data_IF_381134123019
#
_entry.id   IF_381134123019
#
_cell.length_a   1.000
_cell.length_b   1.000
_cell.length_c   1.000
_cell.angle_alpha   90.00
_cell.angle_beta   90.00
_cell.angle_gamma   90.00
#
_symmetry.space_group_name_H-M   'P 1'
#
loop_
_entity.id
_entity.type
_entity.pdbx_description
1 polymer ?
#
# COMPACT_ATOMS: atom_id res chain seq x y z
N UNK A 1 -16.88 69.78 20.08
CA UNK A 1 -15.52 69.50 21.06
C UNK A 1 -15.61 68.24 21.21
N UNK A 2 -16.85 67.65 21.51
CA UNK A 2 -17.07 66.07 22.14
C UNK A 2 -16.37 65.32 21.28
N UNK A 3 -16.86 65.32 19.71
CA UNK A 3 -16.60 64.65 18.36
C UNK A 3 -15.56 64.79 18.56
N UNK A 4 -14.32 65.39 18.74
CA UNK A 4 -12.79 65.51 18.32
C UNK A 4 -12.58 65.17 19.33
N UNK A 5 -12.67 64.73 20.44
CA UNK A 5 -12.16 64.22 22.05
C UNK A 5 -12.28 62.59 21.65
N UNK A 6 -13.32 61.75 20.86
CA UNK A 6 -13.68 60.99 20.31
C UNK A 6 -12.91 60.28 19.81
N UNK A 7 -12.50 61.02 18.61
CA UNK A 7 -11.46 60.88 17.69
C UNK A 7 -10.33 60.83 18.19
N UNK A 8 -9.61 61.74 19.25
CA UNK A 8 -8.08 61.70 19.81
C UNK A 8 -8.11 60.46 20.44
N UNK A 9 -9.58 59.88 21.58
CA UNK A 9 -9.39 58.83 22.36
C UNK A 9 -8.91 57.25 21.62
N UNK A 10 -9.87 57.29 20.11
CA UNK A 10 -9.45 56.14 19.33
C UNK A 10 -8.04 56.20 18.68
N UNK A 11 -7.01 57.00 18.58
CA UNK A 11 -5.98 57.13 18.01
C UNK A 11 -5.12 57.01 18.82
N UNK A 12 -5.31 57.18 20.72
CA UNK A 12 -4.04 56.54 21.65
C UNK A 12 -4.52 55.30 21.88
N UNK A 13 -5.81 54.77 21.35
CA UNK A 13 -6.13 52.99 21.88
C UNK A 13 -5.84 52.53 20.87
N UNK A 14 -5.40 52.62 18.94
CA UNK A 14 -4.69 52.49 17.72
C UNK A 14 -3.47 52.53 17.62
N UNK A 15 -2.23 52.60 18.71
CA UNK A 15 -1.32 52.99 19.25
C UNK A 15 -0.71 52.11 19.29
N UNK A 16 -1.38 50.45 19.89
CA UNK A 16 -0.42 49.23 20.00
C UNK A 16 0.72 49.63 18.65
N UNK A 17 1.62 49.69 18.91
CA UNK A 17 2.39 49.28 17.78
C UNK A 17 2.01 47.59 17.43
N UNK A 18 2.00 48.02 15.87
CA UNK A 18 1.97 46.61 15.21
C UNK A 18 3.41 46.79 14.64
N UNK A 19 3.95 46.33 15.79
CA UNK A 19 5.48 45.88 16.04
C UNK A 19 5.16 44.42 15.04
N UNK A 20 5.36 44.81 14.50
CA UNK A 20 6.31 42.95 13.42
C UNK A 20 7.38 42.94 14.17
N UNK A 21 7.42 41.89 14.99
CA UNK A 21 8.28 41.33 15.90
C UNK A 21 9.05 40.84 15.03
N UNK A 22 10.55 42.31 14.60
CA UNK A 22 11.29 41.92 13.52
C UNK A 22 12.54 41.06 13.92
N UNK A 23 12.42 40.26 15.26
CA UNK A 23 12.99 39.65 15.92
C UNK A 23 13.74 38.12 15.26
N UNK A 24 14.61 37.41 15.68
CA UNK A 24 14.53 36.04 15.37
C UNK A 24 13.51 34.93 16.11
N UNK A 25 13.12 34.49 14.96
CA UNK A 25 11.93 33.29 16.03
C UNK A 25 12.55 32.59 17.24
N UNK A 26 11.84 32.58 18.24
CA UNK A 26 11.81 31.61 19.32
C UNK A 26 11.94 29.99 19.18
N UNK A 27 12.35 29.23 19.78
CA UNK A 27 12.08 27.98 19.51
C UNK A 27 11.12 27.40 18.87
N UNK A 28 9.81 27.58 19.51
CA UNK A 28 8.74 27.16 19.31
C UNK A 28 8.47 27.84 17.80
N UNK A 29 8.26 28.80 17.69
CA UNK A 29 8.49 29.74 16.66
C UNK A 29 8.83 28.77 15.33
N UNK A 30 10.71 28.47 15.42
CA UNK A 30 11.25 28.41 14.48
C UNK A 30 10.56 26.28 14.73
N UNK A 31 10.40 25.48 15.24
CA UNK A 31 9.97 24.56 15.15
C UNK A 31 9.00 24.56 14.37
N UNK A 32 7.70 25.20 14.50
CA UNK A 32 6.77 25.54 13.97
C UNK A 32 6.73 25.84 12.04
N UNK A 33 7.51 26.78 12.31
CA UNK A 33 7.76 26.97 10.85
C UNK A 33 8.74 26.01 9.95
N UNK A 34 9.46 25.42 10.52
CA UNK A 34 10.02 24.53 10.24
C UNK A 34 8.75 22.90 9.70
N UNK A 35 8.13 22.64 10.98
CA UNK A 35 6.90 21.69 9.99
C UNK A 35 5.52 22.40 8.90
N UNK A 36 5.65 23.78 9.48
CA UNK A 36 4.60 23.81 8.30
C UNK A 36 5.24 23.92 7.22
N UNK A 37 7.00 24.29 6.59
CA UNK A 37 7.26 24.44 5.26
C UNK A 37 7.57 22.70 4.64
N UNK A 38 7.06 22.05 6.06
CA UNK A 38 7.40 20.13 5.53
C UNK A 38 6.00 20.24 4.88
N UNK A 39 5.15 20.47 5.68
CA UNK A 39 3.84 19.92 4.96
C UNK A 39 3.12 20.55 3.78
N UNK A 40 4.06 21.78 3.61
CA UNK A 40 3.92 23.15 2.17
C UNK A 40 4.66 22.00 0.89
N UNK A 41 5.46 21.23 1.31
CA UNK A 41 6.83 20.14 0.41
C UNK A 41 7.84 21.26 0.45
N UNK A 42 7.81 22.51 0.73
CA UNK A 42 9.74 22.75 0.88
C UNK A 42 10.01 22.42 2.04
N UNK A 43 10.70 21.09 1.83
CA UNK A 43 11.49 20.32 2.76
C UNK A 43 12.82 21.12 2.58
N UNK A 44 13.58 22.12 2.03
CA UNK A 44 14.87 22.95 1.53
C UNK A 44 14.63 24.08 3.07
N UNK A 45 13.33 24.87 2.87
CA UNK A 45 12.96 25.65 3.78
C UNK A 45 12.68 24.82 4.94
N UNK A 46 12.21 24.20 5.06
CA UNK A 46 11.63 23.31 6.52
C UNK A 46 13.60 23.17 7.03
N UNK A 47 14.13 22.81 6.24
CA UNK A 47 15.77 22.08 7.08
C UNK A 47 15.97 23.33 7.78
N UNK A 48 16.10 24.85 6.59
CA UNK A 48 16.84 26.23 6.97
C UNK A 48 16.07 26.52 8.43
N UNK A 49 14.90 26.44 9.21
CA UNK A 49 14.08 26.49 10.24
C UNK A 49 14.77 25.74 10.92
N UNK A 50 14.35 24.22 11.48
CA UNK A 50 15.54 23.41 11.75
C UNK A 50 16.89 23.65 12.31
N UNK A 51 17.60 23.85 11.43
CA UNK A 51 19.11 24.25 11.65
C UNK A 51 19.08 25.54 11.98
N UNK A 52 18.36 26.77 12.17
CA UNK A 52 18.05 28.27 13.18
C UNK A 52 18.02 27.50 14.64
N UNK A 53 17.27 26.31 14.75
CA UNK A 53 17.27 26.13 16.13
C UNK A 53 18.47 25.89 16.52
N UNK A 54 19.00 24.93 16.18
CA UNK A 54 20.65 24.66 16.27
C UNK A 54 21.61 25.78 16.75
N UNK A 55 21.29 27.14 16.07
CA UNK A 55 21.99 28.01 16.93
C UNK A 55 21.27 29.21 17.79
N UNK A 56 20.16 28.27 18.10
CA UNK A 56 19.57 28.69 19.88
C UNK A 56 20.99 28.66 20.81
N UNK A 57 21.20 29.29 22.00
CA UNK A 57 22.21 29.11 22.94
C UNK A 57 21.36 27.97 23.55
N UNK A 58 22.56 27.14 23.82
CA UNK A 58 21.72 25.81 24.18
C UNK A 58 21.59 26.20 26.37
N UNK A 59 21.85 27.58 26.69
CA UNK A 59 21.26 27.83 27.88
C UNK A 59 19.30 28.17 28.03
N UNK A 60 19.13 28.46 26.57
CA UNK A 60 17.95 29.03 26.59
C UNK A 60 16.97 27.72 25.94
N UNK A 61 17.26 26.05 25.14
CA UNK A 61 16.78 24.93 25.32
C UNK A 61 16.43 24.15 25.92
N UNK A 62 15.25 23.24 26.10
CA UNK A 62 15.78 22.13 26.74
C UNK A 62 16.47 20.94 25.75
N UNK A 63 16.21 21.29 24.70
CA UNK A 63 16.77 19.85 23.96
C UNK A 63 16.69 19.99 22.40
N UNK A 64 17.31 19.95 21.39
CA UNK A 64 16.97 20.06 20.13
C UNK A 64 16.67 18.81 19.36
N UNK A 65 15.94 17.74 20.01
CA UNK A 65 15.73 16.28 19.30
C UNK A 65 14.25 16.53 18.65
N UNK A 66 13.32 17.58 18.97
CA UNK A 66 12.20 18.26 17.75
C UNK A 66 13.07 18.50 16.36
N UNK A 67 13.77 19.35 16.38
CA UNK A 67 14.79 20.43 15.48
C UNK A 67 15.42 18.96 14.39
N UNK A 68 16.26 18.14 15.44
CA UNK A 68 16.74 16.64 14.94
C UNK A 68 15.81 15.56 14.08
N UNK A 69 14.94 15.70 14.62
CA UNK A 69 13.64 15.12 13.80
C UNK A 69 13.05 15.57 12.71
N UNK A 70 13.04 16.43 12.65
CA UNK A 70 12.46 18.23 11.58
C UNK A 70 13.14 17.87 10.75
N UNK A 71 14.65 17.47 11.04
CA UNK A 71 16.41 17.33 9.69
C UNK A 71 15.90 15.98 9.08
N UNK A 72 15.88 15.12 9.91
CA UNK A 72 15.74 13.99 9.32
C UNK A 72 14.63 13.91 8.76
N UNK A 73 13.45 14.28 8.87
CA UNK A 73 12.19 13.97 7.85
C UNK A 73 12.22 14.76 6.53
N UNK A 74 12.96 15.83 6.71
CA UNK A 74 12.63 16.90 5.79
C UNK A 74 13.49 16.44 4.35
N UNK A 75 15.41 15.66 5.07
CA UNK A 75 16.28 15.50 4.30
C UNK A 75 15.46 14.01 3.77
N UNK A 76 15.05 13.02 4.12
CA UNK A 76 14.59 12.19 3.30
C UNK A 76 13.34 12.15 2.97
N UNK A 77 12.13 13.38 2.52
CA UNK A 77 11.35 13.93 1.95
C UNK A 77 12.03 14.27 0.31
N UNK A 78 13.10 15.26 1.13
CA UNK A 78 14.24 15.61 -0.22
C UNK A 78 14.51 14.73 -1.08
N UNK A 79 15.06 13.69 -0.55
CA UNK A 79 15.52 12.66 -1.24
C UNK A 79 14.22 11.77 -2.24
N UNK A 80 13.23 11.81 -1.56
CA UNK A 80 12.01 11.39 -2.48
C UNK A 80 11.50 12.06 -3.95
N UNK A 81 11.72 13.66 -3.69
CA UNK A 81 11.66 14.34 -4.28
C UNK A 81 12.38 14.32 -5.78
N UNK A 82 13.74 13.85 -5.47
CA UNK A 82 14.95 13.51 -6.98
C UNK A 82 14.37 12.47 -7.92
N UNK A 83 14.14 13.17 -8.64
CA UNK A 83 13.61 12.10 -10.04
C UNK A 83 15.12 12.60 -11.06
N UNK A 84 15.09 10.65 -12.19
CA UNK A 84 15.96 11.02 -12.72
C UNK A 84 16.70 9.46 -12.45
N UNK A 85 17.41 8.91 -13.14
CA UNK A 85 17.85 7.63 -13.25
C UNK A 85 19.06 7.67 -14.10
N UNK A 86 20.02 8.75 -13.98
CA UNK A 86 21.28 8.78 -14.38
C UNK A 86 22.27 9.25 -12.66
N UNK A 87 23.15 8.83 -13.14
CA UNK A 87 24.72 8.61 -11.86
C UNK A 87 24.60 9.81 -10.47
N UNK A 88 24.25 11.15 -11.09
CA UNK A 88 24.11 12.44 -10.14
C UNK A 88 22.88 12.06 -9.31
N UNK A 89 21.88 12.15 -10.00
CA UNK A 89 20.32 11.52 -9.33
C UNK A 89 20.27 10.78 -8.28
N UNK A 90 20.85 9.71 -8.64
CA UNK A 90 21.18 8.22 -7.54
C UNK A 90 21.76 8.78 -6.53
N UNK A 91 23.32 9.59 -6.84
CA UNK A 91 24.31 9.93 -6.07
C UNK A 91 23.79 11.10 -4.84
N UNK A 92 23.27 12.27 -5.06
CA UNK A 92 22.28 12.77 -4.43
C UNK A 92 20.75 12.48 -3.44
N UNK A 93 20.53 11.39 -3.75
CA UNK A 93 19.08 10.30 -2.78
C UNK A 93 19.66 9.78 -2.04
N UNK A 94 20.97 9.21 -2.03
CA UNK A 94 21.52 8.41 -1.39
C UNK A 94 22.28 9.39 -0.46
N UNK A 95 23.15 9.89 -0.72
CA UNK A 95 23.50 11.23 0.27
C UNK A 95 22.59 11.57 1.11
N UNK A 96 21.25 12.23 0.85
CA UNK A 96 20.19 12.39 1.44
C UNK A 96 19.50 11.68 2.03
N UNK A 97 19.88 9.94 2.16
CA UNK A 97 19.21 9.21 2.55
C UNK A 97 20.31 8.88 3.63
N UNK A 98 21.53 9.08 3.38
CA UNK A 98 22.80 8.93 4.75
C UNK A 98 22.70 10.21 5.87
N UNK A 99 22.26 11.22 5.16
CA UNK A 99 22.17 12.10 6.30
C UNK A 99 21.10 12.52 6.73
N UNK A 100 20.05 11.88 6.48
CA UNK A 100 18.69 11.84 7.00
C UNK A 100 18.51 10.37 8.36
N UNK A 101 19.81 9.51 8.05
CA UNK A 101 20.01 8.75 9.19
C UNK A 101 20.90 9.32 10.07
N UNK A 102 21.82 10.25 9.82
CA UNK A 102 22.55 10.64 10.88
C UNK A 102 22.28 11.68 11.89
N UNK A 103 20.33 12.43 10.83
CA UNK A 103 19.73 13.11 11.59
C UNK A 103 19.34 12.62 12.76
N UNK A 104 18.48 11.02 12.69
CA UNK A 104 17.95 10.75 13.43
C UNK A 104 18.76 9.90 14.73
N UNK A 105 20.15 10.03 14.46
CA UNK A 105 21.13 9.50 15.26
C UNK A 105 20.88 10.56 15.99
N UNK A 106 21.54 11.50 15.90
CA UNK A 106 21.51 12.95 16.91
C UNK A 106 20.73 12.95 17.92
N UNK A 107 19.34 12.33 17.50
CA UNK A 107 17.59 12.59 18.60
C UNK A 107 18.34 11.20 19.39
N UNK A 108 18.69 10.50 18.74
CA UNK A 108 18.57 9.19 19.88
C UNK A 108 19.89 9.39 21.01
N UNK A 109 21.18 10.14 20.70
CA UNK A 109 22.38 10.31 21.49
C UNK A 109 22.08 11.37 22.34
N UNK A 110 20.61 12.30 22.08
CA UNK A 110 20.41 13.34 23.04
C UNK A 110 19.33 12.71 23.68
N UNK A 111 18.24 11.98 23.22
CA UNK A 111 17.69 11.36 24.08
C UNK A 111 18.05 10.15 25.53
N UNK A 112 19.56 9.72 24.88
CA UNK A 112 20.15 9.08 25.98
C UNK A 112 20.67 9.70 27.05
N UNK A 113 21.18 11.03 26.36
CA UNK A 113 21.91 11.94 27.46
C UNK A 113 21.16 12.58 28.03
N UNK A 114 19.97 13.19 27.37
CA UNK A 114 19.05 14.36 27.99
C UNK A 114 18.41 13.58 29.85
N UNK A 115 19.20 14.50 30.99
CA UNK A 115 18.79 14.64 32.71
C UNK A 115 17.76 15.59 32.64
N UNK A 116 17.58 16.09 31.90
CA UNK A 116 16.32 17.53 32.30
C UNK A 116 14.99 17.03 33.05
N UNK A 117 14.59 17.73 33.20
CA UNK A 117 12.85 17.56 33.67
C UNK A 117 11.81 17.57 32.87
N UNK A 118 12.23 18.27 31.93
CA UNK A 118 11.29 18.83 30.28
C UNK A 118 11.09 17.58 29.81
N UNK A 119 9.39 17.30 29.57
CA UNK A 119 9.28 16.06 28.87
C UNK A 119 9.30 16.56 27.51
N UNK A 120 10.23 15.32 26.50
CA UNK A 120 9.78 15.31 24.93
C UNK A 120 9.00 15.63 24.58
N UNK A 121 8.65 15.86 23.11
CA UNK A 121 7.76 16.11 22.64
C UNK A 121 6.96 14.82 22.73
N UNK A 122 5.46 14.44 22.78
CA UNK A 122 4.53 13.55 22.47
C UNK A 122 4.83 12.33 21.48
N UNK A 123 4.63 11.74 21.07
CA UNK A 123 5.11 10.57 19.98
C UNK A 123 6.58 10.60 19.44
N UNK A 124 7.81 11.65 20.27
CA UNK A 124 9.01 12.16 19.72
C UNK A 124 9.69 10.57 18.76
N UNK A 125 9.86 9.25 19.97
CA UNK A 125 9.94 8.12 19.75
C UNK A 125 9.70 6.92 18.63
N UNK A 126 8.41 7.62 18.70
CA UNK A 126 7.47 6.59 17.61
C UNK A 126 7.79 7.18 15.91
N UNK A 127 7.62 8.42 16.02
CA UNK A 127 8.45 9.54 14.90
C UNK A 127 9.68 9.03 14.68
N UNK A 128 10.41 9.11 15.15
CA UNK A 128 11.66 8.82 15.69
C UNK A 128 11.78 6.90 14.58
N UNK A 129 11.53 6.16 14.79
CA UNK A 129 11.51 5.16 14.69
C UNK A 129 10.81 4.23 13.13
N UNK A 130 10.00 5.51 13.15
CA UNK A 130 8.97 5.54 12.07
C UNK A 130 10.35 5.80 10.66
N UNK A 131 10.93 7.67 11.45
CA UNK A 131 12.00 8.05 10.65
C UNK A 131 13.10 6.65 9.93
N UNK A 132 13.23 6.44 10.88
CA UNK A 132 14.57 5.47 11.00
C UNK A 132 14.04 4.18 9.87
N UNK A 133 12.94 3.40 10.41
CA UNK A 133 12.30 2.61 9.85
C UNK A 133 12.73 2.79 7.93
N UNK A 134 11.70 3.71 7.28
CA UNK A 134 11.64 4.62 6.12
C UNK A 134 12.79 4.75 5.67
N UNK A 135 14.16 5.21 6.47
CA UNK A 135 14.98 5.62 6.03
C UNK A 135 16.06 4.31 5.32
N UNK A 136 16.26 3.57 6.44
CA UNK A 136 16.63 1.93 6.50
C UNK A 136 16.14 1.48 5.05
N UNK A 137 14.86 0.81 5.27
CA UNK A 137 14.14 0.48 4.17
C UNK A 137 14.66 1.36 2.58
N UNK A 138 14.62 2.41 2.27
CA UNK A 138 14.52 3.52 1.32
C UNK A 138 16.43 2.79 1.21
N UNK A 139 17.11 2.67 1.87
CA UNK A 139 18.56 2.28 1.59
C UNK A 139 19.17 0.76 1.27
N UNK A 140 17.77 -0.08 1.26
CA UNK A 140 17.69 -1.41 1.26
C UNK A 140 17.78 -1.58 -0.42
N UNK A 141 15.97 -1.07 -0.37
CA UNK A 141 15.28 -1.30 -1.47
C UNK A 141 16.01 -0.18 -2.92
N UNK A 142 16.65 0.55 -2.32
CA UNK A 142 16.95 2.04 -3.57
C UNK A 142 18.67 1.98 -3.90
N UNK A 143 19.04 0.83 -2.89
CA UNK A 143 20.36 0.33 -3.28
C UNK A 143 21.15 0.48 -4.59
N UNK A 144 20.97 1.35 -5.67
CA UNK A 144 21.28 1.67 -6.71
C UNK A 144 23.09 2.39 -6.98
N UNK A 145 23.56 1.99 -6.44
CA UNK A 145 25.31 2.47 -6.13
C UNK A 145 26.08 0.79 -5.64
N UNK A 146 26.89 1.10 -6.00
CA UNK A 146 28.04 -0.09 -6.27
C UNK A 146 28.04 -0.75 -4.67
N UNK A 147 27.90 -1.98 -4.78
CA UNK A 147 28.31 -2.35 -3.27
C UNK A 147 29.58 -1.98 -2.52
N UNK A 148 30.17 -1.32 -2.69
CA UNK A 148 31.80 -0.61 -2.17
C UNK A 148 30.84 0.54 -1.48
N UNK A 149 30.29 1.23 -1.68
CA UNK A 149 29.82 2.31 -1.16
C UNK A 149 28.91 2.46 0.01
N UNK A 150 29.01 1.48 0.36
CA UNK A 150 28.13 1.28 1.57
C UNK A 150 28.62 0.43 2.91
N UNK A 151 28.47 1.09 3.58
CA UNK A 151 29.01 0.48 5.20
C UNK A 151 27.80 -0.28 5.39
N UNK A 152 27.74 -1.59 5.05
CA UNK A 152 26.94 -2.42 5.67
C UNK A 152 26.17 -3.29 4.62
N UNK A 153 25.28 -4.67 4.84
CA UNK A 153 24.58 -5.45 4.02
C UNK A 153 23.56 -4.72 3.92
N UNK A 154 22.48 -5.51 2.63
CA UNK A 154 21.55 -5.86 2.25
C UNK A 154 21.00 -6.36 3.43
N UNK A 155 21.54 -7.01 4.06
CA UNK A 155 20.56 -7.77 5.19
C UNK A 155 20.43 -7.46 6.17
N UNK A 156 21.82 -7.00 6.51
CA UNK A 156 21.90 -5.45 7.54
C UNK A 156 20.96 -4.46 8.20
N UNK A 157 20.30 -3.72 6.67
CA UNK A 157 19.54 -2.92 6.23
C UNK A 157 17.91 -3.20 6.45
N UNK A 158 17.89 -4.38 6.03
CA UNK A 158 16.59 -5.05 5.96
C UNK A 158 16.12 -5.60 7.55
N UNK A 159 17.15 -5.72 8.11
CA UNK A 159 16.95 -6.16 9.58
C UNK A 159 16.77 -4.81 10.65
N UNK A 160 17.49 -4.03 10.42
CA UNK A 160 17.42 -2.54 10.87
C UNK A 160 16.29 -2.07 10.18
N UNK A 161 15.55 -2.05 9.67
CA UNK A 161 14.59 -1.38 9.07
C UNK A 161 13.23 -2.22 9.65
N UNK A 162 13.50 -3.44 9.63
CA UNK A 162 12.10 -4.45 10.29
C UNK A 162 12.09 -4.19 11.78
N UNK A 163 13.38 -4.09 12.22
CA UNK A 163 13.17 -3.57 13.89
C UNK A 163 12.67 -2.33 14.39
N UNK A 164 13.10 -1.40 13.40
CA UNK A 164 12.71 -0.03 13.88
C UNK A 164 10.82 -0.15 13.48
N UNK A 165 10.50 -0.71 12.42
CA UNK A 165 9.50 -0.50 11.96
C UNK A 165 8.67 -1.29 13.33
N UNK A 166 9.25 -2.71 13.45
CA UNK A 166 8.46 -3.26 14.58
C UNK A 166 8.30 -2.54 16.26
N UNK A 167 8.74 -2.07 16.24
CA UNK A 167 9.01 -1.40 17.23
C UNK A 167 7.61 0.19 17.50
N UNK A 168 7.39 0.63 16.05
CA UNK A 168 6.39 1.23 15.92
C UNK A 168 5.37 0.96 15.39
N UNK A 169 4.73 -0.56 15.21
CA UNK A 169 3.09 -1.25 15.16
C UNK A 169 2.81 -1.40 16.70
N UNK A 170 4.00 -2.41 17.08
CA UNK A 170 4.02 -2.69 17.99
C UNK A 170 3.11 -1.92 19.12
N UNK A 171 3.31 -0.78 19.67
CA UNK A 171 3.44 0.47 20.07
C UNK A 171 1.93 0.73 19.52
N UNK A 172 2.00 1.30 18.62
CA UNK A 172 0.52 2.15 17.70
C UNK A 172 0.16 1.40 16.69
N UNK A 173 -0.70 0.05 16.41
CA UNK A 173 -1.31 -0.62 15.30
C UNK A 173 -2.17 0.75 14.20
N UNK A 174 -2.06 2.03 14.77
CA UNK A 174 -2.95 2.75 14.18
C UNK A 174 -1.80 4.06 13.58
N UNK A 175 -0.94 4.09 13.94
CA UNK A 175 0.14 4.71 13.86
C UNK A 175 -0.25 5.58 12.60
N UNK A 176 0.53 7.28 12.78
CA UNK A 176 -0.05 7.96 11.73
C UNK A 176 1.05 9.09 12.14
N UNK A 177 1.52 9.24 11.22
CA UNK A 177 2.89 10.55 11.05
C UNK A 177 1.90 11.81 11.33
N UNK A 178 2.18 12.86 12.15
CA UNK A 178 1.43 14.43 12.08
C UNK A 178 1.45 15.19 10.98
N UNK A 179 2.82 14.98 10.16
CA UNK A 179 3.33 15.58 9.58
C UNK A 179 2.96 15.62 8.03
N UNK A 180 3.04 13.98 7.72
CA UNK A 180 2.88 13.54 6.98
C UNK A 180 1.76 12.18 6.96
N UNK A 181 0.34 11.93 7.39
CA UNK A 181 -0.26 10.79 7.62
C UNK A 181 -0.58 10.17 5.88
N UNK A 182 -0.89 10.61 5.15
CA UNK A 182 -0.70 9.55 3.61
C UNK A 182 0.50 8.80 3.62
N UNK A 183 1.78 9.25 3.54
CA UNK A 183 2.70 8.66 3.55
C UNK A 183 3.26 8.11 4.68
N UNK A 184 3.30 8.39 5.63
CA UNK A 184 4.08 7.78 7.04
C UNK A 184 2.55 7.39 7.50
N UNK A 185 2.18 6.01 7.96
CA UNK A 185 1.35 5.14 8.53
C UNK A 185 1.85 4.10 8.43
N UNK A 186 0.68 3.12 9.41
CA UNK A 186 0.74 1.49 9.19
C UNK A 186 0.91 1.19 8.51
N UNK A 187 -0.16 1.07 7.61
CA UNK A 187 -0.25 0.95 6.02
C UNK A 187 1.17 0.90 5.58
N UNK A 188 1.51 2.43 5.19
CA UNK A 188 2.91 1.95 4.53
C UNK A 188 4.26 1.61 5.56
N UNK A 189 4.05 1.65 6.62
CA UNK A 189 4.84 0.60 7.00
C UNK A 189 5.12 -1.26 6.96
N UNK A 190 3.51 -0.89 6.68
CA UNK A 190 3.34 -2.89 6.47
C UNK A 190 3.69 -3.13 4.77
N UNK A 191 3.24 -1.95 3.81
CA UNK A 191 3.87 -2.49 2.94
C UNK A 191 5.26 -2.30 2.48
N UNK A 192 6.34 -1.74 3.57
CA UNK A 192 7.72 -1.58 3.83
C UNK A 192 7.83 -2.35 3.68
N UNK A 193 7.73 -3.08 5.00
CA UNK A 193 8.03 -4.55 5.46
C UNK A 193 7.74 -5.75 4.98
N UNK A 194 7.28 -5.58 3.91
CA UNK A 194 6.62 -6.74 3.11
C UNK A 194 7.40 -6.67 2.03
N UNK A 195 7.90 -5.19 1.43
CA UNK A 195 8.84 -5.28 0.33
C UNK A 195 10.31 -5.65 1.08
N UNK A 196 10.78 -5.65 1.98
CA UNK A 196 12.00 -6.23 2.89
C UNK A 196 12.13 -7.48 2.63
N UNK A 197 10.86 -8.16 3.31
CA UNK A 197 10.75 -9.64 3.33
C UNK A 197 11.01 -10.33 1.86
N UNK A 198 10.42 -9.57 0.90
CA UNK A 198 10.86 -9.71 -0.32
C UNK A 198 12.59 -9.88 -0.75
N UNK A 199 12.86 -8.73 -0.36
CA UNK A 199 14.75 -9.03 -0.34
C UNK A 199 15.45 -9.73 0.42
N UNK A 200 15.04 -10.55 0.97
CA UNK A 200 15.58 -11.72 1.99
C UNK A 200 14.53 -12.68 1.66
N UNK A 201 13.69 -13.03 0.47
CA UNK A 201 13.34 -14.43 0.04
C UNK A 201 12.16 -14.83 1.14
N UNK A 202 12.30 -14.19 2.01
CA UNK A 202 10.72 -14.28 3.15
C UNK A 202 9.71 -14.11 2.32
N UNK A 203 9.19 -14.87 1.62
CA UNK A 203 7.94 -14.42 0.94
C UNK A 203 6.54 -14.97 2.22
N UNK A 204 7.11 -16.02 2.98
CA UNK A 204 5.51 -16.50 3.98
C UNK A 204 5.09 -14.57 4.77
N UNK A 205 6.33 -14.24 5.11
CA UNK A 205 5.96 -12.64 5.80
C UNK A 205 6.04 -12.13 5.49
N UNK A 206 6.80 -11.74 3.94
CA UNK A 206 5.46 -10.78 3.25
C UNK A 206 4.66 -10.76 2.78
N UNK A 207 3.71 -11.79 2.73
CA UNK A 207 2.41 -12.25 2.65
C UNK A 207 1.50 -11.71 4.04
N UNK A 208 2.39 -12.18 4.92
CA UNK A 208 1.71 -11.66 6.70
C UNK A 208 1.88 -10.25 6.59
N UNK A 209 2.57 -9.34 6.32
CA UNK A 209 2.93 -8.22 6.25
C UNK A 209 1.56 -7.70 5.02
N UNK A 210 1.41 -8.30 4.40
CA UNK A 210 0.20 -7.24 2.81
C UNK A 210 -1.31 -7.32 3.80
N UNK A 211 -1.63 -8.93 4.42
CA UNK A 211 -2.54 -9.56 4.95
C UNK A 211 -3.06 -8.10 6.31
N UNK A 212 -1.61 -7.36 6.98
CA UNK A 212 -2.02 -6.56 8.14
C UNK A 212 -2.33 -4.78 7.16
N UNK A 213 -2.02 -4.61 5.65
CA UNK A 213 -2.64 -3.60 5.50
C UNK A 213 -4.14 -3.48 5.28
N UNK A 214 -4.97 -1.95 5.75
CA UNK A 214 -5.85 -2.06 5.87
C UNK A 214 -6.54 -1.31 4.58
N UNK A 215 -6.82 -1.95 3.62
CA UNK A 215 -6.84 -1.40 2.18
C UNK A 215 -8.64 -1.40 2.24
N UNK A 216 -9.47 -1.02 1.11
CA UNK A 216 -10.33 -0.72 0.99
C UNK A 216 -10.70 -2.06 -0.21
N UNK A 217 -11.45 -3.01 0.11
CA UNK A 217 -12.10 -4.10 -0.83
C UNK A 217 -13.48 -4.16 -1.15
N UNK A 218 -13.85 -4.64 -2.15
CA UNK A 218 -15.21 -4.43 -2.73
C UNK A 218 -16.24 -5.71 -2.94
N UNK A 219 -17.29 -6.03 -2.44
CA UNK A 219 -17.76 -7.61 -2.72
C UNK A 219 -18.56 -7.18 -4.06
N UNK A 220 -18.02 -8.18 -5.10
CA UNK A 220 -18.39 -8.10 -6.28
C UNK A 220 -19.17 -9.50 -6.46
N UNK A 221 -20.53 -9.66 -6.81
CA UNK A 221 -21.29 -10.80 -7.52
C UNK A 221 -21.65 -10.68 -8.83
N UNK A 222 -21.21 -11.88 -9.30
CA UNK A 222 -20.64 -12.27 -10.92
C UNK A 222 -22.02 -13.44 -11.01
N UNK A 223 -23.18 -12.74 -11.83
CA UNK A 223 -23.89 -13.68 -12.25
C UNK A 223 -24.13 -13.79 -13.51
N UNK A 224 -23.65 -15.12 -14.16
CA UNK A 224 -23.95 -15.28 -15.68
C UNK A 224 -24.98 -16.51 -15.70
N UNK A 225 -25.88 -15.91 -17.06
CA UNK A 225 -26.93 -16.63 -17.14
C UNK A 225 -26.28 -17.78 -18.42
N UNK A 226 -26.61 -18.94 -18.85
CA UNK A 226 -26.38 -19.48 -20.07
C UNK A 226 -27.66 -20.58 -20.43
N UNK A 227 -27.77 -20.77 -21.53
CA UNK A 227 -28.44 -21.09 -21.66
C UNK A 227 -27.86 -22.80 -22.01
N UNK A 228 -26.98 -23.23 -21.98
CA UNK A 228 -26.36 -24.44 -22.06
C UNK A 228 -26.38 -25.43 -20.52
N UNK A 229 -27.93 -25.43 -20.06
CA UNK A 229 -27.63 -26.47 -18.73
C UNK A 229 -27.67 -27.63 -19.27
N UNK A 230 -26.64 -27.95 -18.62
CA UNK A 230 -26.66 -29.88 -18.09
C UNK A 230 -26.00 -29.55 -16.93
N UNK A 231 -26.66 -30.79 -15.81
CA UNK A 231 -26.12 -30.70 -14.84
C UNK A 231 -24.62 -31.21 -14.79
N UNK A 232 -24.12 -31.68 -15.72
CA UNK A 232 -22.81 -32.47 -15.44
C UNK A 232 -21.94 -31.00 -16.23
N UNK A 233 -22.31 -29.53 -16.16
CA UNK A 233 -21.42 -28.74 -16.72
C UNK A 233 -20.92 -27.87 -15.39
N UNK A 234 -19.70 -27.48 -15.58
CA UNK A 234 -18.88 -26.56 -14.26
C UNK A 234 -19.23 -24.99 -15.16
N UNK A 235 -19.34 -23.53 -14.61
CA UNK A 235 -19.14 -22.64 -15.24
C UNK A 235 -18.17 -22.00 -14.14
N UNK A 236 -17.02 -21.58 -14.77
CA UNK A 236 -16.05 -20.74 -14.11
C UNK A 236 -16.00 -19.20 -14.28
N UNK A 237 -15.89 -18.02 -13.63
CA UNK A 237 -15.19 -17.02 -13.88
C UNK A 237 -13.52 -17.02 -13.87
N UNK A 238 -13.07 -17.02 -15.42
CA UNK A 238 -11.53 -16.29 -15.12
C UNK A 238 -11.50 -14.83 -15.12
N UNK A 239 -10.53 -14.65 -13.61
CA UNK A 239 -10.53 -13.05 -14.07
C UNK A 239 -9.07 -12.84 -12.92
N UNK A 240 -8.82 -11.41 -12.93
CA UNK A 240 -8.02 -10.67 -12.34
C UNK A 240 -7.84 -9.58 -12.98
N UNK A 241 -7.16 -8.70 -11.93
CA UNK A 241 -6.55 -6.94 -12.09
C UNK A 241 -5.96 -6.68 -13.31
N UNK A 242 -6.04 -5.94 -14.42
CA UNK A 242 -5.07 -5.69 -15.63
C UNK A 242 -3.76 -5.74 -15.17
N UNK A 243 -3.03 -6.67 -15.87
CA UNK A 243 -1.56 -6.79 -15.98
C UNK A 243 -1.13 -7.77 -14.93
N UNK A 244 -1.97 -8.67 -14.14
CA UNK A 244 -1.78 -9.87 -13.41
C UNK A 244 -2.60 -11.12 -14.69
N UNK A 245 -2.15 -11.95 -13.66
CA UNK A 245 -2.69 -13.50 -13.96
C UNK A 245 -3.78 -13.81 -13.61
N UNK A 246 -4.77 -14.42 -14.42
CA UNK A 246 -6.24 -15.05 -14.71
C UNK A 246 -6.58 -16.23 -13.64
N UNK A 247 -7.59 -16.15 -12.90
CA UNK A 247 -7.74 -17.34 -11.98
C UNK A 247 -9.07 -18.07 -12.46
N UNK A 248 -9.03 -19.69 -12.62
CA UNK A 248 -10.49 -19.83 -12.19
C UNK A 248 -10.97 -19.85 -11.03
N UNK A 249 -12.10 -19.28 -10.95
CA UNK A 249 -12.97 -19.99 -9.78
C UNK A 249 -14.52 -20.13 -10.02
N UNK A 250 -14.81 -21.58 -9.36
CA UNK A 250 -16.16 -22.19 -10.35
C UNK A 250 -16.87 -21.58 -9.58
N UNK A 251 -18.44 -21.43 -10.16
CA UNK A 251 -18.98 -20.41 -10.26
C UNK A 251 -20.48 -21.32 -9.85
N UNK A 252 -21.21 -21.37 -8.42
CA UNK A 252 -22.54 -22.13 -7.94
C UNK A 252 -23.37 -21.52 -8.80
N UNK A 253 -24.60 -23.06 -9.36
CA UNK A 253 -26.07 -22.75 -9.48
C UNK A 253 -26.52 -22.44 -9.17
N UNK A 254 -27.64 -21.20 -8.99
CA UNK A 254 -28.57 -21.10 -8.57
C UNK A 254 -30.01 -21.24 -8.89
N UNK A 255 -30.29 -20.84 -9.64
CA UNK A 255 -31.20 -21.66 -10.97
C UNK A 255 -31.40 -22.42 -11.99
N UNK A 256 -31.69 -22.60 -12.68
CA UNK A 256 -31.70 -23.16 -13.99
C UNK A 256 -31.40 -22.56 -15.16
N UNK A 257 -29.91 -22.53 -15.45
CA UNK A 257 -29.07 -21.64 -16.42
C UNK A 257 -28.23 -20.64 -15.33
N UNK A 258 -28.56 -20.22 -14.54
CA UNK A 258 -28.04 -19.00 -13.97
C UNK A 258 -26.80 -19.78 -12.64
N UNK A 259 -25.95 -18.99 -12.61
CA UNK A 259 -24.48 -19.34 -12.21
C UNK A 259 -24.12 -17.93 -11.72
N UNK A 260 -23.65 -18.30 -10.53
CA UNK A 260 -23.04 -16.80 -9.34
C UNK A 260 -21.81 -17.46 -8.56
N UNK A 261 -20.92 -16.59 -7.87
CA UNK A 261 -19.73 -16.51 -7.71
C UNK A 261 -19.90 -15.02 -6.96
N UNK A 262 -19.16 -15.15 -5.63
CA UNK A 262 -19.21 -13.52 -4.95
C UNK A 262 -17.61 -13.76 -4.91
N UNK A 263 -17.06 -12.49 -5.18
CA UNK A 263 -15.73 -11.86 -4.78
C UNK A 263 -15.74 -11.11 -4.19
N UNK A 264 -14.60 -11.12 -2.94
CA UNK A 264 -13.89 -9.78 -2.78
C UNK A 264 -12.87 -9.09 -3.23
N UNK A 265 -12.76 -8.22 -4.02
CA UNK A 265 -11.85 -7.45 -4.54
C UNK A 265 -11.01 -6.44 -3.93
N UNK A 266 -9.68 -6.38 -4.31
CA UNK A 266 -9.12 -5.36 -3.23
C UNK A 266 -7.84 -4.55 -4.71
N UNK A 267 -7.80 -3.49 -4.88
CA UNK A 267 -7.52 -3.15 -6.28
C UNK A 267 -6.13 -2.93 -5.77
N UNK A 268 -6.14 -2.24 -4.64
CA UNK A 268 -4.69 -1.99 -3.99
C UNK A 268 -3.81 -2.88 -4.07
N UNK A 269 -4.04 -4.10 -3.23
CA UNK A 269 -3.18 -5.49 -2.88
C UNK A 269 -4.19 -6.57 -3.50
N UNK A 270 -4.27 -6.54 -4.47
CA UNK A 270 -5.10 -8.17 -5.41
C UNK A 270 -4.73 -9.55 -5.19
N UNK A 271 -3.37 -9.77 -4.35
CA UNK A 271 -3.06 -11.13 -3.93
C UNK A 271 -4.01 -11.26 -2.55
N UNK A 272 -4.75 -10.29 -1.73
CA UNK A 272 -5.39 -10.94 -1.18
C UNK A 272 -6.62 -11.32 -1.16
N UNK A 273 -7.16 -11.30 -2.55
CA UNK A 273 -8.39 -11.71 -3.04
C UNK A 273 -7.73 -13.18 -3.29
N UNK A 274 -6.75 -13.87 -3.51
CA UNK A 274 -6.64 -14.87 -3.83
C UNK A 274 -6.85 -16.11 -2.48
N UNK A 275 -6.03 -15.56 -1.34
CA UNK A 275 -6.01 -16.06 -0.21
C UNK A 275 -6.66 -16.76 0.88
N UNK A 276 -8.13 -16.08 0.63
CA UNK A 276 -9.34 -16.28 0.96
C UNK A 276 -9.92 -17.66 0.47
N UNK A 277 -9.35 -18.15 -0.92
CA UNK A 277 -10.18 -18.86 -1.71
C UNK A 277 -9.57 -20.26 -1.55
N UNK A 278 -8.72 -20.86 -0.47
CA UNK A 278 -7.99 -22.19 -0.53
C UNK A 278 -6.96 -22.57 -1.68
N UNK A 279 -6.76 -21.24 -2.43
CA UNK A 279 -5.34 -21.01 -3.83
C UNK A 279 -4.12 -21.07 -2.87
N UNK A 280 -3.19 -21.73 -3.06
CA UNK A 280 -1.56 -21.75 -2.34
C UNK A 280 -1.06 -20.53 -3.27
N UNK A 281 -1.24 -19.20 -3.14
CA UNK A 281 -0.72 -18.13 -3.89
C UNK A 281 1.06 -18.54 -3.79
N UNK A 282 1.18 -18.68 -5.02
CA UNK A 282 2.74 -18.67 -5.47
C UNK A 282 3.86 -17.62 -5.17
N UNK A 283 4.90 -17.74 -4.93
CA UNK A 283 5.99 -16.24 -4.67
C UNK A 283 5.78 -15.51 -5.78
N UNK A 284 5.82 -15.50 -6.89
CA UNK A 284 5.84 -15.15 -8.09
C UNK A 284 4.36 -13.82 -7.70
N UNK A 285 3.44 -14.80 -7.40
CA UNK A 285 1.90 -14.05 -7.32
C UNK A 285 1.87 -13.12 -5.85
N UNK A 286 3.12 -13.51 -5.27
CA UNK A 286 3.10 -11.96 -3.64
C UNK A 286 4.20 -11.10 -4.21
N UNK A 287 5.31 -11.25 -5.17
CA UNK A 287 5.94 -10.59 -5.97
C UNK A 287 4.99 -9.70 -6.84
N UNK A 288 4.45 -10.26 -7.53
CA UNK A 288 3.27 -8.96 -8.56
C UNK A 288 2.25 -8.25 -7.57
N UNK A 289 2.01 -8.84 -6.42
CA UNK A 289 1.16 -7.97 -5.59
C UNK A 289 1.39 -6.54 -4.93
N UNK A 290 3.11 -7.15 -4.52
CA UNK A 290 3.74 -5.81 -4.15
C UNK A 290 3.78 -4.44 -5.28
N UNK A 291 4.30 -5.40 -6.75
CA UNK A 291 4.95 -4.73 -7.82
C UNK A 291 4.15 -3.99 -8.53
N UNK A 292 3.07 -4.92 -8.58
CA UNK A 292 2.04 -4.80 -9.83
C UNK A 292 1.18 -3.06 -9.53
N UNK A 293 1.04 -2.67 -10.85
CA UNK A 293 0.47 -1.39 -10.82
C UNK A 293 -0.96 -1.58 -10.39
N UNK A 294 -1.03 -1.07 -9.33
CA UNK A 294 -2.58 -0.50 -8.77
C UNK A 294 -3.50 -0.12 -10.21
N UNK A 295 -4.17 -1.74 -10.07
CA UNK A 295 -4.99 -1.15 -11.27
C UNK A 295 -7.01 -1.21 -10.31
N UNK A 296 -7.67 -0.25 -11.00
CA UNK A 296 -8.99 -0.38 -10.67
C UNK A 296 -9.83 -1.28 -11.26
N UNK A 297 -9.21 -1.66 -12.86
CA UNK A 297 -9.88 -3.06 -13.89
C UNK A 297 -9.95 -3.82 -13.38
N UNK A 298 -10.85 -4.49 -13.55
CA UNK A 298 -10.81 -6.29 -12.86
C UNK A 298 -11.38 -7.05 -14.43
N UNK A 299 -9.98 -7.21 -15.14
CA UNK A 299 -10.69 -8.52 -16.35
C UNK A 299 -11.11 -9.82 -16.17
N UNK A 300 -12.17 -9.78 -16.73
CA UNK A 300 -12.34 -11.23 -16.51
C UNK A 300 -13.47 -11.93 -17.95
N UNK A 301 -13.68 -12.90 -17.77
CA UNK A 301 -14.24 -13.84 -18.97
C UNK A 301 -14.34 -14.99 -18.22
N UNK A 302 -16.19 -15.87 -18.58
CA UNK A 302 -16.81 -16.93 -18.51
C UNK A 302 -15.72 -18.23 -19.12
N UNK A 303 -15.80 -18.79 -18.36
CA UNK A 303 -15.35 -20.54 -19.41
C UNK A 303 -16.52 -21.79 -18.87
N UNK A 304 -16.26 -22.96 -19.05
CA UNK A 304 -17.21 -23.65 -18.96
C UNK A 304 -16.46 -24.79 -19.39
N UNK A 305 -16.87 -26.15 -18.15
CA UNK A 305 -15.97 -26.97 -18.17
C UNK A 305 -17.23 -28.33 -18.62
N UNK A 306 -16.39 -28.83 -19.68
CA UNK A 306 -17.79 -29.86 -19.98
C UNK A 306 -17.14 -31.57 -20.13
N UNK A 307 -17.78 -32.90 -20.04
CA UNK A 307 -17.37 -33.55 -20.32
C UNK A 307 -16.69 -34.06 -21.89
N UNK A 308 -15.23 -34.17 -22.42
CA UNK A 308 -15.01 -34.20 -23.23
C UNK A 308 -14.76 -35.77 -23.59
N UNK A 309 -15.01 -37.20 -22.69
CA UNK A 309 -15.38 -38.50 -22.61
C UNK A 309 -15.91 -38.84 -21.21
N UNK A 310 -16.84 -40.21 -22.19
CA UNK A 310 -17.23 -40.80 -20.90
C UNK A 310 -16.97 -42.33 -21.16
N UNK A 311 -16.71 -42.59 -19.73
CA UNK A 311 -15.54 -44.15 -20.08
C UNK A 311 -17.29 -45.23 -19.86
N UNK A 312 -17.56 -45.68 -21.08
CA UNK A 312 -19.13 -46.28 -21.18
C UNK A 312 -18.84 -47.58 -20.40
N UNK A 313 -17.74 -48.14 -19.76
CA UNK A 313 -17.62 -49.61 -19.44
C UNK A 313 -17.45 -49.48 -17.77
N UNK A 314 -17.31 -48.57 -17.24
CA UNK A 314 -17.62 -48.13 -15.81
C UNK A 314 -18.86 -47.75 -15.39
N UNK A 315 -20.22 -48.47 -15.36
CA UNK A 315 -21.63 -48.26 -15.10
C UNK A 315 -22.24 -47.87 -13.54
N UNK A 316 -20.61 -48.14 -12.45
CA UNK A 316 -21.43 -47.30 -11.03
C UNK A 316 -20.03 -46.21 -10.65
N UNK A 317 -20.49 -45.80 -9.35
CA UNK A 317 -19.26 -44.48 -8.91
C UNK A 317 -18.35 -45.41 -8.32
N UNK A 318 -18.41 -46.38 -7.72
CA UNK A 318 -17.65 -47.10 -6.60
C UNK A 318 -16.25 -47.40 -8.22
N UNK A 319 -16.73 -48.36 -9.12
CA UNK A 319 -15.57 -48.65 -10.19
C UNK A 319 -15.43 -46.74 -10.66
N UNK A 320 -15.36 -46.40 -10.70
CA UNK A 320 -15.55 -44.91 -11.71
C UNK A 320 -13.92 -44.63 -10.43
N UNK A 321 -14.65 -44.08 -9.28
CA UNK A 321 -13.82 -43.68 -8.06
C UNK A 321 -12.24 -44.31 -7.94
N UNK A 322 -12.43 -45.63 -8.02
CA UNK A 322 -11.20 -46.66 -7.58
C UNK A 322 -10.24 -46.44 -9.03
N UNK A 323 -10.57 -45.43 -10.07
CA UNK A 323 -9.69 -45.25 -11.26
C UNK A 323 -9.44 -43.74 -11.39
N UNK A 324 -9.46 -43.25 -10.11
CA UNK A 324 -9.40 -41.54 -10.18
C UNK A 324 -9.76 -40.57 -11.12
N UNK A 325 -11.65 -41.58 -11.42
CA UNK A 325 -12.29 -40.75 -12.67
C UNK A 325 -13.53 -40.11 -11.62
N UNK A 326 -14.23 -39.27 -11.94
CA UNK A 326 -15.63 -38.39 -11.64
C UNK A 326 -16.46 -39.02 -12.51
N UNK A 327 -17.20 -39.29 -10.72
CA UNK A 327 -18.90 -39.60 -11.46
C UNK A 327 -19.43 -38.78 -11.35
N UNK A 328 -20.30 -38.14 -12.73
CA UNK A 328 -21.55 -37.27 -12.87
C UNK A 328 -22.74 -37.97 -12.83
N UNK A 329 -23.57 -37.50 -12.30
CA UNK A 329 -25.30 -38.05 -11.80
C UNK A 329 -25.64 -37.68 -12.97
N UNK A 330 -26.30 -38.79 -13.75
CA UNK A 330 -27.24 -38.95 -15.19
C UNK A 330 -26.60 -39.09 -16.27
N UNK A 331 -25.26 -38.66 -16.42
CA UNK A 331 -23.82 -38.78 -16.91
C UNK A 331 -22.99 -40.19 -17.11
N UNK A 332 -22.50 -40.26 -16.12
CA UNK A 332 -21.64 -41.64 -15.77
C UNK A 332 -20.31 -41.18 -15.49
N UNK A 333 -19.43 -42.04 -15.63
CA UNK A 333 -18.03 -41.95 -15.32
C UNK A 333 -16.98 -41.05 -16.81
N UNK A 334 -16.47 -39.64 -16.25
CA UNK A 334 -16.00 -38.82 -16.81
C UNK A 334 -14.38 -39.02 -17.06
N UNK A 335 -13.85 -39.46 -18.10
CA UNK A 335 -12.52 -40.01 -17.83
C UNK A 335 -12.07 -38.77 -18.83
N UNK A 336 -12.50 -38.07 -19.20
CA UNK A 336 -11.77 -36.31 -19.21
C UNK A 336 -12.44 -35.34 -19.79
N UNK A 337 -12.22 -33.68 -19.31
CA UNK A 337 -12.57 -32.74 -19.53
C UNK A 337 -12.08 -31.54 -20.60
N UNK A 338 -13.12 -31.22 -21.34
CA UNK A 338 -12.81 -30.26 -21.75
C UNK A 338 -12.95 -28.80 -21.61
N UNK A 339 -11.93 -27.63 -21.18
CA UNK A 339 -12.40 -26.19 -21.58
C UNK A 339 -13.06 -25.58 -22.67
N UNK A 340 -14.24 -24.52 -22.44
CA UNK A 340 -14.55 -23.76 -23.77
C UNK A 340 -14.73 -22.52 -22.92
N UNK A 341 -13.77 -21.91 -23.36
CA UNK A 341 -13.75 -20.27 -23.12
C UNK A 341 -14.85 -19.78 -23.54
N UNK A 342 -15.23 -18.51 -23.22
CA UNK A 342 -16.53 -17.59 -23.87
C UNK A 342 -15.71 -16.76 -25.00
N UNK A 343 -16.59 -17.20 -25.70
CA UNK A 343 -16.23 -16.45 -27.03
C UNK A 343 -17.10 -15.30 -27.49
N UNK A 344 -17.08 -14.11 -27.57
CA UNK A 344 -17.58 -13.29 -27.73
C UNK A 344 -17.45 -12.39 -29.08
N UNK A 345 -18.77 -12.27 -29.77
CA UNK A 345 -18.71 -12.35 -31.24
C UNK A 345 -18.86 -10.42 -31.34
N UNK A 346 -18.75 -9.74 -30.57
CA UNK A 346 -18.98 -8.19 -30.24
C UNK A 346 -17.46 -7.61 -30.32
N UNK A 347 -16.87 -6.98 -30.78
CA UNK A 347 -15.79 -6.29 -30.14
C UNK A 347 -15.87 -4.81 -29.46
N UNK A 348 -17.62 -4.30 -29.31
CA UNK A 348 -17.94 -3.23 -28.56
C UNK A 348 -17.85 -3.57 -26.91
N UNK A 349 -17.58 -4.93 -26.26
CA UNK A 349 -17.78 -4.88 -25.03
C UNK A 349 -16.41 -5.65 -24.38
N UNK A 350 -15.41 -5.76 -24.90
CA UNK A 350 -13.85 -6.44 -24.93
C UNK A 350 -12.83 -5.53 -25.08
N UNK A 351 -12.06 -5.37 -23.90
CA UNK A 351 -10.84 -5.73 -24.16
C UNK A 351 -9.80 -6.41 -23.90
N UNK A 352 -8.61 -6.11 -24.45
CA UNK A 352 -7.63 -7.56 -24.62
C UNK A 352 -7.90 -9.19 -24.23
N UNK A 353 -9.30 -9.19 -25.10
CA UNK A 353 -9.99 -10.37 -25.25
C UNK A 353 -10.63 -10.87 -23.47
N UNK A 354 -10.76 -9.91 -22.82
CA UNK A 354 -11.71 -9.77 -21.68
C UNK A 354 -12.41 -8.73 -21.13
N UNK A 355 -13.65 -8.77 -21.00
CA UNK A 355 -14.44 -7.86 -20.02
C UNK A 355 -13.89 -7.15 -19.46
N UNK A 356 -14.30 -5.42 -19.09
CA UNK A 356 -14.13 -5.12 -17.96
C UNK A 356 -14.67 -4.39 -17.01
N UNK A 357 -14.26 -4.66 -15.81
CA UNK A 357 -15.29 -4.25 -14.62
C UNK A 357 -14.44 -3.26 -14.10
N UNK A 358 -15.13 -1.95 -13.87
CA UNK A 358 -14.12 -0.88 -13.30
C UNK A 358 -14.79 -0.37 -11.77
N UNK A 359 -13.87 -1.17 -11.11
CA UNK A 359 -13.54 -0.95 -9.34
C UNK A 359 -13.75 0.50 -8.74
N UNK A 360 -14.86 1.31 -8.80
CA UNK A 360 -15.16 2.78 -8.13
C UNK A 360 -15.30 2.71 -6.81
N UNK A 361 -14.99 3.79 -5.74
CA UNK A 361 -15.48 3.66 -4.26
C UNK A 361 -17.10 3.75 -4.57
N UNK A 362 -17.79 2.38 -4.36
CA UNK A 362 -19.20 1.88 -4.30
C UNK A 362 -19.27 1.13 -3.50
N UNK A 363 -20.81 1.06 -3.00
CA UNK A 363 -21.43 0.08 -2.25
C UNK A 363 -21.06 -1.42 -3.60
N UNK A 364 -21.74 -2.37 -2.94
CA UNK A 364 -21.39 -3.78 -3.53
C UNK A 364 -21.76 -3.40 -4.85
N UNK A 365 -21.39 -4.66 -5.47
CA UNK A 365 -21.49 -4.37 -7.26
C UNK A 365 -21.85 -5.83 -7.57
N UNK A 366 -23.04 -5.59 -8.55
CA UNK A 366 -23.93 -7.25 -9.43
C UNK A 366 -23.11 -6.84 -10.77
N UNK A 367 -22.57 -7.76 -11.26
CA UNK A 367 -22.80 -7.95 -12.72
C UNK A 367 -23.26 -8.70 -13.30
N UNK A 368 -23.90 -8.53 -14.09
CA UNK A 368 -25.07 -9.44 -15.01
C UNK A 368 -24.58 -10.00 -16.30
N UNK A 369 -24.36 -10.94 -16.87
CA UNK A 369 -23.63 -11.65 -18.15
C UNK A 369 -24.61 -12.36 -18.10
N UNK A 370 -24.74 -12.35 -19.84
CA UNK A 370 -25.10 -13.77 -20.83
C UNK A 370 -24.17 -14.37 -21.29
N UNK A 371 -23.77 -15.84 -21.10
CA UNK A 371 -22.41 -16.59 -21.68
C UNK A 371 -22.48 -16.58 -23.11
N UNK A 372 -21.38 -16.07 -24.11
CA UNK A 372 -21.19 -15.62 -25.18
C UNK A 372 -21.65 -14.68 -25.65
N UNK A 373 -22.51 -13.78 -25.11
CA UNK A 373 -22.96 -12.04 -25.75
C UNK A 373 -22.32 -11.28 -24.79
N UNK A 374 -22.37 -10.06 -25.13
CA UNK A 374 -22.15 -8.79 -24.79
C UNK A 374 -22.95 -8.40 -24.14
N UNK A 375 -24.46 -8.74 -24.13
CA UNK A 375 -25.71 -8.14 -23.38
C UNK A 375 -25.63 -8.96 -22.08
N UNK A 376 -26.76 -7.65 -21.62
CA UNK A 376 -26.95 -7.98 -20.14
C UNK A 376 -28.34 -8.83 -19.54
N UNK A 377 -27.63 -9.88 -19.08
CA UNK A 377 -28.96 -10.98 -18.68
C UNK A 377 -29.58 -10.22 -16.88
#
# INVERSE_FOLDING_TARGET
>A
MRLYIYILLLLFFSCDELGEESGPLDYNGLITEGWNNFILGDYVKSQEFFLDVLDIDPSLISYYSEAYLGLGFSTLFQAKNITGIDSVSFSNRFNLRSQSKDWFFEVIDEVDSYVGQEPFRENLILDLNAGLAFTYSSLSLYNEFDPYMLIGTTEEFVNNALNYSELVISNDPNYLFTYSTEDINSNTLHLLRAQLFLEIEDYNQALQEILMIDSQSINVTFKVNSNYVQNSYKIFLNGGFQGQDKHLFEMSSISNGVFEVDRTLTPLLPCTDLVNETFTITNNEIVECINSFTSNIYEYSFSMQVPNSINTNLVDQSSCETLNLEWVEGVGCVDSWMYIEEQLEEQDCIDNEYRNLLIENSDAIIVNACFGTCLEC
#
